data_IF_023505190117
#
_entry.id   IF_023505190117
#
_cell.length_a   1.000
_cell.length_b   1.000
_cell.length_c   1.000
_cell.angle_alpha   90.00
_cell.angle_beta   90.00
_cell.angle_gamma   90.00
#
_symmetry.space_group_name_H-M   'P 1'
#
loop_
_entity.id
_entity.type
_entity.pdbx_description
1 polymer ?
#
# COMPACT_ATOMS: atom_id res chain seq x y z
N UNK A 1 13.37 16.88 -6.46
CA UNK A 1 14.65 16.20 -6.88
C UNK A 1 13.41 15.32 -8.54
N UNK A 2 14.42 15.01 -9.09
CA UNK A 2 14.90 14.26 -10.47
C UNK A 2 13.77 13.21 -10.39
N UNK A 3 12.45 12.93 -10.81
CA UNK A 3 11.32 11.44 -10.15
C UNK A 3 12.17 10.54 -11.51
N UNK A 4 12.43 10.78 -13.01
CA UNK A 4 12.71 10.02 -13.28
C UNK A 4 14.11 9.43 -13.00
N UNK A 5 15.05 9.84 -12.13
CA UNK A 5 16.55 9.56 -11.96
C UNK A 5 16.17 8.86 -10.74
N UNK A 6 15.41 9.07 -9.77
CA UNK A 6 14.51 8.55 -8.64
C UNK A 6 14.73 6.77 -8.88
N UNK A 7 13.48 6.95 -9.92
CA UNK A 7 12.98 5.63 -10.06
C UNK A 7 13.65 4.47 -10.71
N UNK A 8 14.26 5.16 -11.76
CA UNK A 8 15.46 4.15 -12.57
C UNK A 8 16.12 3.64 -11.80
N UNK A 9 17.09 4.55 -10.70
CA UNK A 9 18.52 4.47 -9.69
C UNK A 9 17.85 3.88 -8.67
N UNK A 10 16.80 3.74 -8.15
CA UNK A 10 16.66 2.97 -6.82
C UNK A 10 16.30 1.74 -7.37
N UNK A 11 16.74 0.89 -6.10
CA UNK A 11 16.87 -0.68 -5.61
C UNK A 11 16.57 -0.92 -3.69
N UNK A 12 15.44 -1.44 -3.86
CA UNK A 12 14.85 -1.55 -2.32
C UNK A 12 16.41 -2.53 -1.87
N UNK A 13 16.49 -2.31 -0.65
CA UNK A 13 17.08 -3.02 0.27
C UNK A 13 16.58 -3.97 1.41
N UNK A 14 17.06 -5.24 1.79
CA UNK A 14 16.55 -6.08 2.43
C UNK A 14 17.44 -5.15 3.78
N UNK A 15 16.21 -4.67 4.97
CA UNK A 15 16.48 -4.62 6.32
C UNK A 15 16.90 -5.40 7.30
N UNK A 16 17.35 -5.86 8.16
CA UNK A 16 17.75 -6.30 9.49
C UNK A 16 17.05 -5.49 10.27
N UNK A 17 15.64 -6.24 10.15
CA UNK A 17 14.25 -5.79 11.15
C UNK A 17 14.93 -6.31 12.61
N UNK A 18 14.77 -5.89 13.80
CA UNK A 18 15.10 -6.44 14.86
C UNK A 18 13.91 -6.81 15.21
N UNK A 19 13.97 -7.98 16.30
CA UNK A 19 13.12 -8.83 16.79
C UNK A 19 11.79 -9.52 15.72
N UNK A 20 11.91 -9.28 14.41
CA UNK A 20 11.41 -9.96 13.33
C UNK A 20 11.34 -11.13 13.68
N UNK A 21 12.39 -11.73 13.66
CA UNK A 21 12.31 -13.37 13.88
C UNK A 21 11.40 -13.49 15.23
N UNK A 22 10.95 -12.96 16.61
CA UNK A 22 10.38 -13.48 17.32
C UNK A 22 9.07 -13.39 16.74
N UNK A 23 8.28 -12.30 15.92
CA UNK A 23 7.32 -12.39 15.41
C UNK A 23 6.81 -13.24 14.41
N UNK A 24 7.91 -14.02 13.78
CA UNK A 24 7.48 -14.71 12.46
C UNK A 24 6.81 -15.88 12.76
N UNK A 25 6.73 -16.26 13.57
CA UNK A 25 5.74 -18.12 13.76
C UNK A 25 4.14 -17.00 13.83
N UNK A 26 3.88 -15.97 13.78
CA UNK A 26 2.34 -15.09 14.56
C UNK A 26 2.09 -15.01 12.68
N UNK A 27 3.15 -14.04 12.14
CA UNK A 27 2.76 -13.29 10.97
C UNK A 27 2.69 -14.36 10.05
N UNK A 28 3.84 -15.30 10.14
CA UNK A 28 3.44 -16.33 9.15
C UNK A 28 2.14 -17.10 8.61
N UNK A 29 1.44 -17.31 10.27
CA UNK A 29 -0.03 -17.76 10.25
C UNK A 29 -0.78 -17.20 9.80
N UNK A 30 -0.67 -15.69 9.51
CA UNK A 30 -1.76 -14.65 9.39
C UNK A 30 -2.28 -14.93 7.61
N UNK A 31 -3.25 -14.73 7.32
CA UNK A 31 -3.78 -14.55 5.61
C UNK A 31 -3.46 -13.26 5.69
N UNK A 32 -3.75 -12.23 5.95
CA UNK A 32 -3.60 -10.95 6.15
C UNK A 32 -2.90 -10.41 7.17
N UNK A 33 -1.92 -9.23 6.92
CA UNK A 33 -1.17 -8.57 7.96
C UNK A 33 -1.39 -7.02 7.49
N UNK A 34 -1.88 -6.18 8.28
CA UNK A 34 -1.70 -5.20 8.22
C UNK A 34 -0.60 -3.75 8.65
N UNK A 35 -0.02 -3.30 7.65
CA UNK A 35 1.45 -2.66 7.84
C UNK A 35 0.73 -0.96 7.54
N UNK A 36 1.00 -0.30 8.75
CA UNK A 36 0.74 1.49 8.98
C UNK A 36 2.08 2.23 8.76
N UNK A 37 1.57 2.73 7.52
CA UNK A 37 3.33 3.82 7.17
C UNK A 37 3.11 5.04 7.02
N UNK A 38 4.18 5.38 6.79
CA UNK A 38 4.23 7.10 6.93
C UNK A 38 4.15 7.41 5.25
N UNK A 39 3.27 8.26 4.75
CA UNK A 39 2.97 8.80 3.50
C UNK A 39 4.47 9.52 2.99
N UNK A 40 4.95 9.08 1.81
CA UNK A 40 5.96 9.89 1.01
C UNK A 40 6.79 9.78 1.87
N UNK A 41 7.06 8.45 2.46
CA UNK A 41 8.44 8.73 3.45
C UNK A 41 9.31 6.81 2.41
N UNK A 42 10.34 7.28 2.10
CA UNK A 42 11.20 6.06 0.85
C UNK A 42 11.53 5.36 1.95
N UNK A 43 11.73 5.40 3.25
CA UNK A 43 12.03 3.96 3.63
C UNK A 43 10.77 3.26 3.53
N UNK A 44 9.95 3.09 3.94
CA UNK A 44 8.40 2.18 3.34
C UNK A 44 9.14 1.31 2.59
N UNK A 45 9.80 1.99 1.53
CA UNK A 45 9.94 0.70 0.13
C UNK A 45 10.63 0.04 0.67
N UNK A 46 12.06 -0.10 1.73
CA UNK A 46 13.13 -1.02 1.70
C UNK A 46 12.06 -1.84 3.05
N UNK A 47 11.18 -1.44 4.12
CA UNK A 47 10.43 -1.75 5.02
C UNK A 47 9.96 -3.11 4.27
N UNK A 48 9.07 -2.56 3.10
CA UNK A 48 7.52 -3.48 2.36
C UNK A 48 8.47 -4.79 1.85
N UNK A 49 9.84 -4.38 1.12
CA UNK A 49 10.12 -5.25 0.42
C UNK A 49 10.99 -6.36 1.17
N UNK A 50 10.99 -5.81 2.66
CA UNK A 50 11.84 -7.09 3.60
C UNK A 50 10.91 -7.89 4.29
N UNK A 51 9.54 -7.20 4.27
CA UNK A 51 8.42 -7.99 4.80
C UNK A 51 8.14 -9.23 4.02
N UNK A 52 7.92 -8.51 2.61
CA UNK A 52 7.80 -9.23 1.43
C UNK A 52 8.19 -10.43 1.40
N UNK A 53 9.49 -10.37 1.14
CA UNK A 53 10.57 -11.12 1.34
C UNK A 53 10.74 -12.34 2.54
N UNK A 54 10.67 -11.69 3.45
CA UNK A 54 11.26 -12.71 5.03
C UNK A 54 9.94 -13.20 5.04
N UNK A 55 8.49 -12.98 4.85
CA UNK A 55 6.86 -13.71 5.52
C UNK A 55 6.69 -14.31 4.17
N UNK A 56 7.17 -14.51 2.97
CA UNK A 56 6.58 -15.02 1.64
C UNK A 56 5.28 -14.16 1.69
N UNK A 57 5.18 -13.06 1.21
CA UNK A 57 4.07 -12.41 1.17
C UNK A 57 3.94 -12.52 -0.59
N UNK A 58 2.73 -12.95 -1.12
CA UNK A 58 2.29 -12.94 -2.75
C UNK A 58 1.19 -12.34 -2.87
N UNK A 59 0.98 -11.21 -2.29
CA UNK A 59 -0.94 -10.57 -2.68
C UNK A 59 -0.06 -9.19 -1.56
N UNK A 60 0.09 -8.17 -2.37
CA UNK A 60 -0.15 -6.75 -1.93
C UNK A 60 -0.97 -5.86 -2.19
N UNK A 61 -1.97 -5.49 -0.88
CA UNK A 61 -3.10 -4.96 -0.75
C UNK A 61 -2.71 -3.75 -0.51
N UNK A 62 -3.30 -2.29 -1.09
CA UNK A 62 -2.37 -0.60 -1.41
C UNK A 62 -3.49 -0.57 -1.11
N UNK A 63 -3.82 0.80 0.08
CA UNK A 63 -4.06 2.29 -0.21
C UNK A 63 -3.98 2.93 -1.06
N UNK A 64 -4.37 2.66 -2.59
CA UNK A 64 -4.29 3.87 -3.70
C UNK A 64 -5.55 3.27 -4.71
N UNK A 65 -5.89 3.83 -5.39
CA UNK A 65 -6.79 3.47 -6.52
C UNK A 65 -6.05 2.73 -7.61
N UNK A 66 -6.96 1.83 -8.10
CA UNK A 66 -6.73 0.94 -9.31
C UNK A 66 -6.44 1.97 -10.32
N UNK A 67 -6.22 3.21 -10.40
CA UNK A 67 -5.76 4.17 -11.83
C UNK A 67 -4.30 3.94 -11.86
N UNK A 68 -3.41 3.65 -10.63
CA UNK A 68 -1.35 3.71 -10.67
C UNK A 68 -1.71 1.63 -11.08
N UNK A 69 -2.23 1.35 -11.56
CA UNK A 69 -1.60 -0.08 -11.92
C UNK A 69 -1.47 0.09 -13.23
N UNK A 70 -1.74 1.30 -14.17
CA UNK A 70 -1.10 1.23 -15.93
C UNK A 70 0.50 2.07 -15.47
N UNK A 71 0.74 2.74 -14.26
CA UNK A 71 1.72 3.31 -14.60
C UNK A 71 2.79 1.89 -13.52
N UNK A 72 2.56 1.28 -12.58
CA UNK A 72 2.90 -0.17 -11.88
C UNK A 72 3.48 -0.72 -13.06
N UNK A 73 2.98 -1.40 -14.34
CA UNK A 73 3.06 -1.94 -15.14
C UNK A 73 3.78 -1.69 -16.34
N UNK A 74 4.17 -0.20 -16.13
CA UNK A 74 4.98 0.95 -17.36
C UNK A 74 6.28 0.74 -16.52
N UNK A 75 6.00 0.79 -15.39
CA UNK A 75 7.70 0.26 -14.42
C UNK A 75 8.19 -0.89 -14.20
N UNK A 76 7.61 -2.24 -14.51
CA UNK A 76 7.40 -3.33 -14.65
C UNK A 76 7.95 -3.43 -15.83
N UNK A 77 7.60 -2.98 -16.84
CA UNK A 77 8.49 -3.25 -18.27
C UNK A 77 9.78 -2.18 -18.52
N UNK A 78 9.76 -1.39 -17.36
CA UNK A 78 11.31 -0.06 -17.55
C UNK A 78 10.85 0.68 -18.31
N UNK A 79 9.60 1.40 -19.04
CA UNK A 79 9.13 2.45 -19.50
C UNK A 79 9.03 3.89 -18.94
N UNK A 80 8.33 3.66 -17.52
CA UNK A 80 8.74 4.67 -16.42
C UNK A 80 7.70 5.80 -17.27
N UNK A 81 6.35 5.69 -17.77
CA UNK A 81 5.25 6.50 -18.66
C UNK A 81 5.05 7.61 -17.63
N UNK A 82 5.23 8.55 -17.30
CA UNK A 82 4.70 9.25 -16.12
C UNK A 82 2.97 9.87 -16.63
N UNK A 83 2.96 9.93 -17.83
CA UNK A 83 1.85 10.58 -18.46
C UNK A 83 0.41 9.57 -18.01
N UNK A 84 0.88 8.36 -17.47
CA UNK A 84 -0.36 7.23 -16.67
C UNK A 84 -0.70 7.66 -15.42
N UNK A 85 -0.10 8.84 -14.78
CA UNK A 85 -0.44 8.76 -13.25
C UNK A 85 -0.12 10.35 -12.90
N UNK A 86 -0.82 10.62 -11.83
CA UNK A 86 -1.05 11.89 -10.97
C UNK A 86 0.57 12.10 -10.58
N UNK A 87 1.29 13.01 -10.78
CA UNK A 87 2.68 12.82 -10.17
C UNK A 87 2.79 13.14 -8.31
N UNK A 88 1.41 14.36 -8.40
CA UNK A 88 1.18 14.13 -6.88
C UNK A 88 1.30 13.55 -6.01
N UNK A 89 0.73 12.35 -6.05
CA UNK A 89 0.15 10.86 -5.84
C UNK A 89 1.43 10.70 -4.83
N UNK A 90 2.77 10.92 -5.47
CA UNK A 90 4.08 10.35 -4.80
C UNK A 90 4.03 10.90 -3.46
N UNK A 91 4.05 12.14 -2.72
CA UNK A 91 4.40 12.49 -1.86
C UNK A 91 3.05 12.90 -0.86
N UNK A 92 1.76 12.11 -1.35
CA UNK A 92 0.49 12.53 -0.58
C UNK A 92 0.24 11.18 -0.20
N UNK A 93 0.74 9.93 -1.05
CA UNK A 93 0.08 8.48 -0.51
C UNK A 93 0.97 7.78 -0.20
N UNK A 94 0.41 6.06 0.14
CA UNK A 94 1.92 5.39 0.20
C UNK A 94 2.32 5.05 -0.60
N UNK A 95 2.31 5.07 -1.84
CA UNK A 95 2.98 4.95 -2.64
C UNK A 95 4.16 6.43 -3.81
N UNK A 96 4.99 6.15 -3.11
CA UNK A 96 5.97 6.63 -3.27
C UNK A 96 7.00 6.19 -4.60
N UNK A 97 7.56 7.19 -5.05
CA UNK A 97 8.46 6.38 -6.49
C UNK A 97 9.22 4.85 -5.78
N UNK A 98 9.89 5.14 -4.83
CA UNK A 98 10.73 3.96 -4.36
C UNK A 98 10.17 2.86 -4.09
N UNK A 99 8.33 3.39 -3.57
CA UNK A 99 7.54 2.28 -2.87
C UNK A 99 6.92 1.55 -4.19
N UNK A 100 6.75 2.08 -5.64
CA UNK A 100 6.32 2.12 -7.01
C UNK A 100 7.23 1.25 -7.64
N UNK A 101 8.60 1.67 -7.75
CA UNK A 101 9.53 0.63 -7.97
C UNK A 101 9.88 -0.94 -7.21
N UNK A 102 9.76 -0.48 -6.00
CA UNK A 102 9.78 -1.84 -4.85
C UNK A 102 8.78 -2.87 -5.80
N UNK A 103 7.70 -2.52 -5.59
CA UNK A 103 6.68 -3.30 -6.45
C UNK A 103 7.07 -3.95 -8.19
N UNK A 104 7.22 -3.12 -8.61
CA UNK A 104 7.47 -3.81 -10.01
C UNK A 104 8.42 -4.40 -10.05
N UNK A 105 9.64 -4.14 -9.18
CA UNK A 105 10.84 -5.35 -9.25
C UNK A 105 10.20 -6.33 -8.04
N UNK A 106 9.69 -6.54 -7.19
CA UNK A 106 8.76 -7.58 -6.92
C UNK A 106 7.88 -8.47 -7.15
N UNK A 107 6.78 -7.95 -8.61
CA UNK A 107 6.16 -8.81 -9.49
C UNK A 107 6.93 -9.55 -10.63
N UNK A 108 8.43 -8.01 -10.91
CA UNK A 108 9.45 -8.98 -12.10
C UNK A 108 10.06 -10.11 -11.23
N UNK A 109 9.88 -10.39 -10.43
CA UNK A 109 10.47 -11.38 -9.44
C UNK A 109 9.77 -12.99 -9.06
N UNK A 110 8.40 -12.39 -9.48
CA UNK A 110 7.49 -13.54 -9.54
C UNK A 110 7.64 -13.59 -7.83
N UNK A 111 7.66 -12.23 -7.10
CA UNK A 111 7.47 -12.94 -5.31
C UNK A 111 6.02 -12.39 -5.32
N UNK A 112 5.65 -10.90 -5.94
CA UNK A 112 4.30 -10.63 -5.68
C UNK A 112 3.49 -11.54 -7.05
N UNK A 113 2.27 -12.05 -6.97
CA UNK A 113 1.40 -12.41 -7.66
C UNK A 113 0.17 -11.59 -8.36
N UNK A 114 0.13 -10.97 -7.06
CA UNK A 114 -1.58 -10.07 -7.42
C UNK A 114 -1.03 -8.47 -6.26
N UNK A 115 -1.66 -7.63 -7.36
CA UNK A 115 -2.10 -6.54 -6.13
C UNK A 115 -3.73 -6.13 -6.14
N UNK A 116 -4.11 -5.66 -5.17
CA UNK A 116 -5.21 -5.76 -4.75
C UNK A 116 -5.56 -4.04 -4.45
N UNK A 117 -5.73 -2.89 -4.83
CA UNK A 117 -6.22 -2.00 -4.79
C UNK A 117 -7.83 -2.05 -3.41
N UNK A 118 -7.04 -1.05 -2.43
CA UNK A 118 -8.65 -0.60 -0.82
C UNK A 118 -9.00 0.49 -1.39
N UNK A 119 -8.51 1.85 -2.01
CA UNK A 119 -8.84 3.15 -1.41
C UNK A 119 -9.60 3.59 -2.93
N UNK A 120 -10.47 3.17 -3.23
CA UNK A 120 -11.59 3.24 -4.60
C UNK A 120 -12.51 4.94 -3.94
N UNK A 121 -12.37 4.79 -2.95
CA UNK A 121 -13.43 5.66 -2.84
C UNK A 121 -13.11 7.67 -3.83
N UNK A 122 -12.46 7.77 -4.17
CA UNK A 122 -12.44 9.00 -4.98
C UNK A 122 -12.26 8.57 -6.57
N UNK A 123 -12.42 7.72 -6.71
CA UNK A 123 -12.42 6.98 -8.25
C UNK A 123 -13.64 7.39 -9.21
N UNK A 124 -14.89 7.73 -8.37
CA UNK A 124 -16.12 7.97 -8.75
C UNK A 124 -16.64 9.18 -8.62
N UNK A 125 -16.10 9.77 -8.00
CA UNK A 125 -16.14 11.56 -7.78
C UNK A 125 -16.08 12.07 -8.98
N UNK A 126 -17.49 12.45 -9.74
CA UNK A 126 -17.34 13.66 -10.36
C UNK A 126 -16.74 15.04 -10.29
N UNK A 127 -15.92 15.72 -10.97
CA UNK A 127 -15.06 16.79 -10.55
C UNK A 127 -15.82 17.96 -9.32
N UNK A 128 -17.07 17.90 -9.97
CA UNK A 128 -18.14 18.75 -8.76
C UNK A 128 -19.19 18.32 -7.79
N UNK A 129 -18.37 17.01 -7.55
CA UNK A 129 -18.98 16.17 -6.64
C UNK A 129 -18.98 16.37 -5.29
N UNK A 130 -19.64 16.75 -4.56
CA UNK A 130 -19.37 17.25 -2.86
C UNK A 130 -19.33 15.78 -2.41
N UNK A 131 -18.24 15.81 -1.75
CA UNK A 131 -17.53 15.18 -0.84
C UNK A 131 -17.95 15.10 0.23
N UNK A 132 -18.57 13.76 1.01
CA UNK A 132 -19.28 13.87 1.81
C UNK A 132 -18.54 14.05 3.10
N UNK A 133 -19.19 14.79 3.78
CA UNK A 133 -18.51 15.81 4.69
C UNK A 133 -18.15 15.19 6.07
N UNK A 134 -18.05 13.76 6.01
CA UNK A 134 -17.65 12.62 7.32
C UNK A 134 -16.68 11.76 6.58
N UNK A 135 -14.87 11.55 7.40
CA UNK A 135 -14.43 10.82 6.72
C UNK A 135 -15.12 9.01 6.92
N UNK A 136 -16.17 8.84 7.60
CA UNK A 136 -16.40 7.37 8.24
C UNK A 136 -16.88 7.20 7.22
N UNK A 137 -17.54 7.83 6.08
CA UNK A 137 -17.71 6.44 4.73
C UNK A 137 -16.79 6.40 3.96
N UNK A 138 -15.33 6.67 3.51
CA UNK A 138 -14.15 6.28 3.13
C UNK A 138 -13.68 5.27 4.15
N UNK A 139 -13.78 5.45 5.63
CA UNK A 139 -13.27 4.63 6.34
C UNK A 139 -14.31 3.14 6.17
N UNK A 140 -15.53 3.18 6.14
CA UNK A 140 -16.39 1.92 5.75
C UNK A 140 -15.70 1.24 4.77
N UNK A 141 -15.63 2.19 3.93
CA UNK A 141 -15.04 1.14 2.05
C UNK A 141 -14.09 0.92 2.21
N UNK A 142 -13.02 1.71 2.93
CA UNK A 142 -11.49 0.61 3.29
C UNK A 142 -11.66 -0.50 4.25
N UNK A 143 -12.73 -0.47 5.27
CA UNK A 143 -13.14 -1.82 5.97
C UNK A 143 -13.51 -2.54 5.32
N UNK A 144 -14.61 -2.20 4.40
CA UNK A 144 -15.41 -3.35 3.47
C UNK A 144 -14.14 -4.13 2.52
N UNK A 145 -13.33 -3.31 1.68
CA UNK A 145 -12.10 -3.73 0.42
C UNK A 145 -11.33 -4.54 1.37
N UNK A 146 -11.17 -4.30 2.71
CA UNK A 146 -9.74 -5.39 3.33
C UNK A 146 -11.16 -6.60 3.65
N UNK A 147 -11.93 -6.53 4.14
CA UNK A 147 -12.79 -7.61 4.61
C UNK A 147 -13.15 -8.09 3.53
N UNK A 148 -13.17 -7.57 1.88
CA UNK A 148 -13.29 -8.46 0.79
C UNK A 148 -12.16 -9.24 0.40
N UNK A 149 -10.80 -8.99 0.68
CA UNK A 149 -9.90 -9.51 -0.02
C UNK A 149 -9.25 -11.20 0.16
N UNK A 150 -9.44 -11.83 -0.72
CA UNK A 150 -9.44 -13.23 -0.49
C UNK A 150 -8.59 -13.81 0.27
N UNK A 151 -8.38 -14.16 1.23
CA UNK A 151 -7.23 -15.08 2.34
C UNK A 151 -6.66 -15.72 1.42
N UNK A 152 -6.71 -16.39 0.54
CA UNK A 152 -5.97 -17.73 0.12
C UNK A 152 -4.25 -17.60 0.09
N UNK A 153 -3.73 -16.28 -0.33
CA UNK A 153 -2.94 -16.16 -0.47
C UNK A 153 -2.28 -15.03 0.93
N UNK A 154 -1.00 -15.27 1.11
CA UNK A 154 -0.72 -14.71 2.16
C UNK A 154 -0.41 -12.64 1.93
N UNK A 155 -0.80 -12.39 2.33
CA UNK A 155 -1.64 -10.81 1.76
C UNK A 155 -1.22 -9.65 2.96
N UNK A 156 0.06 -9.05 2.60
CA UNK A 156 0.32 -7.73 3.13
C UNK A 156 -0.28 -6.46 2.35
N UNK A 157 -1.16 -5.90 3.95
CA UNK A 157 -2.24 -4.61 3.26
C UNK A 157 -0.83 -3.22 4.03
N UNK A 158 -0.96 -2.96 3.23
CA UNK A 158 -0.06 -1.51 3.41
C UNK A 158 -1.19 -0.19 3.46
N UNK A 159 -1.00 0.63 4.30
CA UNK A 159 -1.94 1.84 4.71
C UNK A 159 -1.22 2.92 5.39
N UNK A 160 -1.47 4.36 5.62
CA UNK A 160 -1.22 4.99 6.32
C UNK A 160 -1.51 5.13 7.83
N UNK A 161 -0.38 4.91 8.91
CA UNK A 161 -0.21 4.65 10.02
C UNK A 161 -1.96 4.78 11.09
N UNK A 162 -2.34 6.40 10.51
CA UNK A 162 -3.83 6.43 10.91
C UNK A 162 -4.63 5.61 11.16
N UNK A 163 -4.77 4.86 10.30
CA UNK A 163 -5.83 3.57 10.10
C UNK A 163 -5.66 2.34 10.23
N UNK A 164 -4.24 2.49 11.17
CA UNK A 164 -3.76 0.82 12.11
C UNK A 164 -3.30 1.44 13.71
N UNK A 165 -4.14 2.70 14.19
CA UNK A 165 -3.50 2.85 15.43
C UNK A 165 -4.60 1.70 16.33
N UNK A 166 -4.13 1.31 17.35
CA UNK A 166 -4.84 0.56 18.17
C UNK A 166 -5.74 1.36 19.22
N UNK A 167 -6.54 2.00 18.94
CA UNK A 167 -7.77 2.63 19.61
C UNK A 167 -8.68 1.36 20.27
N UNK A 168 -8.96 1.34 21.31
CA UNK A 168 -9.92 0.19 21.98
C UNK A 168 -10.91 0.96 21.40
N UNK A 169 -12.12 0.68 21.09
CA UNK A 169 -13.36 0.89 20.80
C UNK A 169 -14.30 0.63 22.07
N UNK A 170 -14.76 2.09 22.84
CA UNK A 170 -15.59 1.33 23.41
C UNK A 170 -17.05 2.00 23.18
N UNK A 171 -18.07 0.63 23.57
CA UNK A 171 -19.43 0.68 22.72
C UNK A 171 -19.87 1.85 22.30
N UNK A 172 -20.79 1.74 20.84
CA UNK A 172 -21.81 2.07 20.21
C UNK A 172 -21.82 3.16 19.30
N UNK A 173 -20.65 3.70 18.95
CA UNK A 173 -20.55 4.48 18.40
C UNK A 173 -18.92 4.61 17.45
N UNK A 174 -18.75 4.13 15.95
CA UNK A 174 -17.31 4.17 15.32
C UNK A 174 -17.12 5.85 15.09
N UNK A 175 -16.41 6.49 15.98
CA UNK A 175 -16.05 7.88 15.70
C UNK A 175 -14.51 8.27 15.54
N UNK A 176 -14.43 8.34 13.95
CA UNK A 176 -12.99 9.08 13.56
C UNK A 176 -12.81 10.51 14.18
N UNK A 177 -12.57 10.88 14.55
CA UNK A 177 -11.68 11.89 14.76
C UNK A 177 -10.64 12.36 14.11
N UNK A 178 -10.95 13.00 12.56
CA UNK A 178 -9.78 12.93 11.74
C UNK A 178 -9.68 14.56 12.17
#
# INVERSE_FOLDING_TARGET
MNKHKIIKTFLPKQLDIKHLVLLLPALQKSNLIVHGEIHGIKENADIVYTLVKKLCIQKLAIEASPTVLNFINSVKINSYDFSLVDEDLFDLSVLSLEMIKTIAILLQQNQLKELVFIDTFFDNLDEDAIIPPSPQEREEQLAKNILGIDGSLPTLCIMGQWHTQPKVVTDGETRHES
#
